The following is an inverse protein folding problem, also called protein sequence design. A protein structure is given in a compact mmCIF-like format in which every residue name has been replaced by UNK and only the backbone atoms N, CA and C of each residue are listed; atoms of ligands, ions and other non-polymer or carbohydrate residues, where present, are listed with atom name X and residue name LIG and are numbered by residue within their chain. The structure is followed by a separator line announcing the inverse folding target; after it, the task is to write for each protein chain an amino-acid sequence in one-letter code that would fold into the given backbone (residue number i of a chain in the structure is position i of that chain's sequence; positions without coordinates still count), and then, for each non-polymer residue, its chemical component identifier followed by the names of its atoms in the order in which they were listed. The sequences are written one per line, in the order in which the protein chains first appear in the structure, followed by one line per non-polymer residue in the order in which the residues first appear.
data_IF_983214378416
#
_entry.id   IF_983214378416
#
_cell.length_a   1.000
_cell.length_b   1.000
_cell.length_c   1.000
_cell.angle_alpha   90.00
_cell.angle_beta   90.00
_cell.angle_gamma   90.00
#
_symmetry.space_group_name_H-M   'P 1'
#
loop_
_entity.id
_entity.type
_entity.pdbx_description
1 polymer ?
#
# COMPACT_ATOMS: atom_id res chain seq x y z
N UNK A 1 -31.14 -1.30 -1.06
CA UNK A 1 -29.69 -1.28 -0.71
C UNK A 1 -28.94 -2.37 -1.52
N UNK A 2 -28.10 -1.89 -2.60
CA UNK A 2 -27.04 -2.71 -3.32
C UNK A 2 -26.19 -3.56 -2.27
N UNK A 3 -26.34 -5.09 -2.94
CA UNK A 3 -25.33 -6.19 -2.47
C UNK A 3 -24.33 -6.21 -2.97
N UNK A 4 -22.80 -5.67 -2.02
CA UNK A 4 -21.43 -5.63 -3.00
C UNK A 4 -20.37 -7.15 -2.29
N UNK A 5 -20.16 -6.97 -3.28
CA UNK A 5 -18.80 -8.35 -3.56
C UNK A 5 -17.73 -7.53 -3.53
N UNK A 6 -16.63 -8.01 -2.77
CA UNK A 6 -15.31 -7.75 -2.45
C UNK A 6 -14.52 -8.73 -2.79
N UNK A 7 -13.87 -9.52 -3.89
CA UNK A 7 -12.94 -10.14 -4.47
C UNK A 7 -11.67 -9.97 -4.34
N UNK A 8 -10.80 -10.72 -2.82
CA UNK A 8 -9.17 -10.17 -2.82
C UNK A 8 -8.79 -11.65 -2.55
N UNK A 9 -7.68 -11.77 -2.85
CA UNK A 9 -6.54 -12.92 -2.71
C UNK A 9 -6.41 -13.03 -1.50
N UNK A 10 -5.74 -12.31 -0.23
CA UNK A 10 -5.99 -12.88 0.92
C UNK A 10 -6.10 -12.45 1.88
N UNK A 11 -6.76 -12.01 3.35
CA UNK A 11 -7.22 -10.59 4.20
C UNK A 11 -5.66 -10.22 4.46
N UNK A 12 -5.01 -8.73 4.14
CA UNK A 12 -4.90 -7.97 4.38
C UNK A 12 -4.41 -7.05 5.50
N UNK A 13 -3.70 -7.05 5.91
CA UNK A 13 -4.26 -6.59 7.69
C UNK A 13 -4.18 -4.82 8.00
N UNK A 14 -3.48 -4.37 6.73
CA UNK A 14 -4.51 -2.78 6.17
C UNK A 14 -5.77 -2.65 5.87
N UNK A 15 -6.14 -3.65 5.54
CA UNK A 15 -7.16 -3.61 4.26
C UNK A 15 -8.22 -3.95 5.60
N UNK A 16 -8.19 -5.10 6.24
CA UNK A 16 -9.09 -5.56 7.25
C UNK A 16 -9.77 -3.71 7.86
N UNK A 17 -9.57 -3.02 7.96
CA UNK A 17 -9.97 -2.36 8.83
C UNK A 17 -11.13 -1.31 8.10
N UNK A 18 -10.36 -0.90 6.86
CA UNK A 18 -10.76 -0.40 6.29
C UNK A 18 -12.76 -1.41 5.62
N UNK A 19 -12.24 -2.57 5.15
CA UNK A 19 -13.57 -3.83 5.05
C UNK A 19 -14.43 -3.57 6.52
N UNK A 20 -14.02 -3.30 7.64
CA UNK A 20 -14.73 -2.87 8.88
C UNK A 20 -15.49 -1.82 8.68
N UNK A 21 -14.62 -0.95 8.03
CA UNK A 21 -15.70 0.79 8.27
C UNK A 21 -16.49 0.79 6.94
N UNK A 22 -16.33 -0.09 6.35
CA UNK A 22 -17.13 -0.37 4.95
C UNK A 22 -18.65 -0.58 5.38
N UNK A 23 -18.23 -1.89 6.14
CA UNK A 23 -19.48 -3.11 6.75
C UNK A 23 -20.44 -2.08 7.55
N UNK A 24 -19.86 -1.06 8.30
CA UNK A 24 -20.84 -0.17 9.30
C UNK A 24 -21.55 1.26 8.48
N UNK A 25 -21.64 1.06 7.08
CA UNK A 25 -22.26 1.86 6.24
C UNK A 25 -23.67 1.18 6.46
N UNK A 26 -25.08 1.53 6.51
CA UNK A 26 -25.96 1.37 6.53
C UNK A 26 -26.92 1.11 5.01
N UNK A 27 -26.03 1.89 4.11
CA UNK A 27 -26.35 1.68 2.78
C UNK A 27 -25.54 0.77 1.77
N UNK A 28 -25.13 -0.28 1.77
CA UNK A 28 -24.64 -0.99 1.61
C UNK A 28 -24.70 -2.89 1.67
N UNK A 29 -24.74 -4.06 1.70
CA UNK A 29 -24.87 -5.29 2.07
C UNK A 29 -23.67 -5.53 1.38
N UNK A 30 -22.71 -5.67 2.29
CA UNK A 30 -21.01 -6.48 2.15
C UNK A 30 -20.77 -7.61 2.18
N UNK A 31 -20.36 -8.53 1.69
CA UNK A 31 -19.42 -9.91 1.44
C UNK A 31 -18.06 -9.51 1.09
N UNK A 32 -17.18 -10.19 1.43
CA UNK A 32 -15.52 -10.70 1.06
C UNK A 32 -15.68 -11.58 0.79
N UNK A 33 -15.06 -12.26 -0.41
CA UNK A 33 -14.77 -13.37 -0.84
C UNK A 33 -13.23 -13.59 -1.12
N UNK A 34 -12.71 -14.27 -0.52
CA UNK A 34 -11.07 -14.62 0.03
C UNK A 34 -10.71 -15.35 -0.66
N UNK A 35 -9.31 -15.69 -1.54
CA UNK A 35 -9.39 -16.51 -2.35
C UNK A 35 -8.64 -17.58 -1.62
N UNK A 36 -7.40 -17.15 -0.51
CA UNK A 36 -7.13 -17.81 0.34
C UNK A 36 -6.70 -17.02 1.86
N UNK A 37 -6.43 -18.32 2.80
CA UNK A 37 -6.26 -17.86 4.34
C UNK A 37 -4.71 -16.92 4.28
N UNK A 38 -3.84 -17.60 3.86
CA UNK A 38 -2.34 -16.92 3.52
C UNK A 38 -1.93 -17.26 2.54
N UNK A 39 -1.53 -16.60 2.00
CA UNK A 39 -0.05 -16.46 1.03
C UNK A 39 1.23 -17.14 1.33
N UNK A 40 2.00 -18.32 0.86
CA UNK A 40 2.84 -18.63 1.65
C UNK A 40 4.25 -17.84 2.35
N UNK A 41 4.24 -16.91 1.70
CA UNK A 41 5.27 -15.52 2.21
C UNK A 41 4.75 -14.48 3.02
N UNK A 42 3.87 -15.08 3.62
CA UNK A 42 2.99 -13.94 4.34
C UNK A 42 3.01 -14.54 5.70
N UNK A 43 3.26 -13.56 6.37
CA UNK A 43 3.63 -14.06 8.29
C UNK A 43 2.84 -12.95 8.93
N UNK A 44 1.63 -12.07 8.13
CA UNK A 44 1.23 -11.39 9.54
C UNK A 44 0.14 -11.76 9.95
N UNK A 45 -0.28 -11.24 10.97
CA UNK A 45 -1.87 -11.59 11.85
C UNK A 45 -2.60 -10.80 11.22
N UNK A 46 -4.14 -11.47 11.26
CA UNK A 46 -4.93 -10.23 10.44
C UNK A 46 -5.76 -10.01 12.03
N UNK A 47 -6.07 -8.58 11.79
CA UNK A 47 -7.43 -8.29 12.54
C UNK A 47 -8.58 -9.01 12.14
N UNK A 48 -9.16 -8.46 13.40
CA UNK A 48 -10.35 -9.02 13.65
C UNK A 48 -11.85 -8.57 12.31
N UNK A 49 -12.20 -9.53 11.81
CA UNK A 49 -13.28 -9.41 10.66
C UNK A 49 -14.80 -9.15 11.03
N UNK A 50 -15.20 -7.91 11.21
CA UNK A 50 -16.37 -7.62 11.41
C UNK A 50 -17.31 -7.38 10.50
N UNK A 51 -16.81 -8.23 9.32
CA UNK A 51 -18.15 -7.87 8.41
C UNK A 51 -18.45 -9.69 7.35
N UNK A 52 -19.00 -9.97 6.76
CA UNK A 52 -19.76 -10.92 6.27
C UNK A 52 -18.37 -11.56 5.03
N UNK A 53 -17.78 -12.60 5.34
CA UNK A 53 -16.90 -12.96 4.52
C UNK A 53 -16.84 -14.49 4.06
N UNK A 54 -16.54 -14.74 3.01
CA UNK A 54 -16.30 -16.25 2.67
C UNK A 54 -14.54 -16.60 2.12
N UNK A 55 -14.00 -17.80 2.69
CA UNK A 55 -13.12 -18.42 1.83
C UNK A 55 -13.32 -19.01 0.74
N UNK A 56 -12.58 -19.24 -0.33
CA UNK A 56 -12.97 -20.08 -1.46
C UNK A 56 -11.98 -21.26 -1.13
N UNK A 57 -12.36 -22.03 -2.17
CA UNK A 57 -11.93 -22.85 -2.24
C UNK A 57 -9.99 -22.89 -2.99
N UNK A 58 -8.97 -23.09 -1.38
CA UNK A 58 -7.98 -22.80 -2.14
C UNK A 58 -7.12 -23.31 -3.18
N UNK A 59 -6.15 -22.46 -4.10
CA UNK A 59 -6.16 -22.91 -5.21
C UNK A 59 -4.71 -22.08 -5.80
N UNK A 60 -3.75 -22.44 -5.11
CA UNK A 60 -2.54 -21.31 -5.65
C UNK A 60 -1.41 -22.23 -6.39
N UNK A 61 -0.96 -21.43 -7.48
CA UNK A 61 0.10 -21.85 -8.52
C UNK A 61 1.23 -21.41 -8.03
N UNK A 62 2.28 -21.59 -8.04
CA UNK A 62 3.49 -20.75 -8.06
C UNK A 62 4.32 -20.22 -9.36
N UNK A 63 4.13 -19.18 -10.59
CA UNK A 63 4.90 -19.31 -11.58
C UNK A 63 5.78 -18.22 -11.39
N UNK A 64 7.25 -18.49 -12.17
CA UNK A 64 8.38 -17.11 -11.82
C UNK A 64 8.39 -16.78 -10.56
N UNK A 65 8.22 -17.51 -9.43
CA UNK A 65 8.08 -16.78 -7.92
C UNK A 65 6.41 -15.48 -7.20
N UNK A 66 5.56 -16.00 -8.76
CA UNK A 66 4.61 -15.01 -8.19
C UNK A 66 3.24 -16.00 -8.30
N UNK A 67 2.58 -15.54 -7.42
CA UNK A 67 1.07 -16.38 -6.56
C UNK A 67 0.10 -16.17 -7.23
N UNK A 68 -0.48 -17.13 -8.32
CA UNK A 68 -1.78 -17.28 -9.48
C UNK A 68 -2.81 -17.93 -8.41
N UNK A 69 -3.74 -17.36 -8.03
CA UNK A 69 -4.87 -17.79 -7.78
C UNK A 69 -6.04 -18.08 -8.74
N UNK A 70 -6.46 -19.48 -8.39
CA UNK A 70 -7.25 -19.95 -9.44
C UNK A 70 -8.56 -20.81 -9.05
N UNK A 71 -9.47 -19.91 -8.10
CA UNK A 71 -10.77 -20.29 -7.90
C UNK A 71 -12.34 -20.27 -8.58
N UNK A 72 -12.13 -21.27 -9.19
CA UNK A 72 -13.29 -21.32 -10.05
C UNK A 72 -14.94 -21.29 -9.03
N UNK A 73 -14.95 -21.64 -8.10
CA UNK A 73 -15.91 -22.03 -6.93
C UNK A 73 -16.47 -20.46 -6.93
N UNK A 74 -15.56 -19.16 -7.23
CA UNK A 74 -15.98 -17.96 -7.06
C UNK A 74 -17.43 -17.63 -7.58
N UNK A 75 -17.65 -18.17 -8.64
CA UNK A 75 -18.37 -18.26 -9.63
C UNK A 75 -20.15 -19.21 -8.97
N UNK A 76 -20.06 -19.77 -8.12
CA UNK A 76 -20.72 -20.39 -7.47
C UNK A 76 -21.37 -19.42 -5.79
N UNK A 77 -20.17 -18.74 -5.66
CA UNK A 77 -20.34 -17.85 -4.40
C UNK A 77 -21.11 -17.06 -4.54
N UNK A 78 -20.63 -16.30 -5.74
CA UNK A 78 -21.27 -15.08 -6.33
C UNK A 78 -23.07 -15.48 -6.66
N UNK A 79 -22.95 -16.67 -6.93
CA UNK A 79 -24.30 -16.70 -8.06
C UNK A 79 -25.14 -17.07 -6.60
N UNK A 80 -24.81 -17.31 -4.83
CA UNK A 80 -25.29 -17.64 -3.98
C UNK A 80 -25.51 -16.52 -2.97
N UNK A 81 -24.37 -15.43 -2.71
CA UNK A 81 -25.02 -14.28 -2.87
C UNK A 81 -25.72 -13.11 -3.66
N UNK A 82 -25.62 -12.88 -5.17
CA UNK A 82 -26.12 -12.38 -5.79
C UNK A 82 -26.08 -10.68 -6.29
N UNK A 83 -24.36 -10.79 -5.68
CA UNK A 83 -24.33 -8.82 -5.86
C UNK A 83 -24.87 -8.35 -7.10
N UNK A 84 -25.06 -6.97 -6.83
CA UNK A 84 -25.51 -5.67 -7.86
C UNK A 84 -24.19 -5.51 -8.32
N UNK A 85 -23.27 -5.12 -7.38
CA UNK A 85 -21.99 -4.82 -7.56
C UNK A 85 -20.66 -5.36 -7.57
N UNK A 86 -19.83 -6.39 -8.06
CA UNK A 86 -18.22 -6.97 -7.42
C UNK A 86 -17.19 -5.92 -7.60
N UNK A 87 -16.64 -5.89 -7.05
CA UNK A 87 -15.30 -5.19 -6.87
C UNK A 87 -13.90 -6.39 -6.85
N UNK A 88 -12.94 -5.96 -7.53
CA UNK A 88 -11.83 -6.97 -7.67
C UNK A 88 -10.23 -6.38 -7.63
N UNK A 89 -9.63 -6.72 -6.89
CA UNK A 89 -8.48 -6.06 -6.92
C UNK A 89 -7.36 -6.95 -7.47
N UNK A 90 -7.22 -6.70 -8.84
CA UNK A 90 -6.35 -7.94 -9.39
C UNK A 90 -6.89 -8.47 -10.55
N UNK A 91 -5.92 -9.23 -11.46
CA UNK A 91 -6.24 -9.62 -12.87
C UNK A 91 -5.43 -11.16 -12.76
N UNK A 92 -5.88 -11.92 -11.31
CA UNK A 92 -5.83 -13.48 -11.10
C UNK A 92 -7.31 -14.45 -11.94
N UNK A 93 -7.23 -15.30 -12.30
CA UNK A 93 -7.75 -16.33 -13.21
C UNK A 93 -9.34 -15.45 -12.25
N UNK A 94 -9.22 -15.91 -10.93
CA UNK A 94 -10.48 -16.14 -10.22
C UNK A 94 -11.49 -14.40 -10.27
N UNK A 95 -10.34 -13.19 -10.28
CA UNK A 95 -10.89 -11.92 -10.53
C UNK A 95 -11.64 -11.87 -12.50
N UNK A 96 -10.83 -12.88 -12.81
CA UNK A 96 -11.67 -12.54 -14.61
C UNK A 96 -13.13 -14.03 -14.31
N UNK A 97 -13.27 -14.42 -13.54
CA UNK A 97 -14.29 -15.48 -13.87
C UNK A 97 -15.12 -14.71 -12.32
N UNK A 98 -15.02 -13.82 -11.48
CA UNK A 98 -15.49 -12.74 -11.12
C UNK A 98 -16.28 -11.93 -12.27
N UNK A 99 -15.53 -11.23 -13.08
CA UNK A 99 -15.47 -10.40 -14.12
C UNK A 99 -16.58 -10.78 -15.33
N UNK A 100 -16.34 -11.87 -15.60
CA UNK A 100 -17.05 -12.76 -16.65
C UNK A 100 -18.57 -12.87 -15.79
N UNK A 101 -18.59 -13.55 -14.43
CA UNK A 101 -20.00 -13.30 -14.15
C UNK A 101 -20.60 -12.01 -13.99
N UNK A 102 -19.96 -11.00 -13.94
CA UNK A 102 -20.89 -9.91 -13.77
C UNK A 102 -21.27 -9.85 -15.25
N UNK A 103 -20.75 -9.80 -16.45
CA UNK A 103 -21.33 -10.06 -17.90
C UNK A 103 -22.30 -10.53 -18.09
N UNK A 104 -22.09 -11.61 -17.16
CA UNK A 104 -23.21 -12.72 -17.84
C UNK A 104 -24.47 -12.48 -17.43
N UNK A 105 -24.23 -11.75 -15.83
CA UNK A 105 -25.81 -11.59 -15.11
C UNK A 105 -25.95 -9.79 -14.79
N UNK A 106 -25.03 -9.51 -16.34
CA UNK A 106 -25.78 -7.90 -16.35
C UNK A 106 -25.30 -7.61 -15.37
N UNK A 107 -24.42 -7.49 -14.34
CA UNK A 107 -23.77 -6.89 -13.06
C UNK A 107 -22.81 -6.02 -13.11
N UNK A 108 -22.46 -4.96 -12.26
CA UNK A 108 -21.66 -3.40 -12.73
C UNK A 108 -19.80 -4.68 -11.91
N UNK A 109 -19.51 -4.85 -12.75
CA UNK A 109 -17.47 -4.87 -12.39
C UNK A 109 -16.42 -3.52 -12.16
N UNK A 110 -16.82 -3.13 -10.93
CA UNK A 110 -15.95 -2.12 -10.55
C UNK A 110 -14.43 -2.74 -10.23
N UNK A 111 -13.17 -2.40 -11.19
CA UNK A 111 -11.70 -2.61 -10.75
C UNK A 111 -11.21 -1.76 -10.00
N UNK A 112 -10.61 -2.29 -9.17
CA UNK A 112 -10.01 -2.10 -8.08
C UNK A 112 -8.12 -1.93 -8.10
N UNK A 113 -7.44 -1.07 -7.96
CA UNK A 113 -5.66 -0.66 -7.91
C UNK A 113 -4.59 -0.53 -7.11
N UNK A 114 -4.25 -1.13 -6.99
CA UNK A 114 -2.51 -0.71 -5.73
C UNK A 114 -1.61 -0.17 -6.48
N UNK A 115 -1.65 -0.49 -8.22
CA UNK A 115 -0.66 -0.39 -9.40
C UNK A 115 -0.92 1.31 -9.82
N UNK A 116 0.42 1.40 -10.04
CA UNK A 116 0.88 2.95 -11.04
C UNK A 116 1.38 2.15 -11.88
N UNK A 117 1.40 3.41 -13.10
CA UNK A 117 2.50 3.04 -14.13
C UNK A 117 3.30 2.66 -14.55
N UNK A 118 4.53 2.25 -13.46
CA UNK A 118 5.15 2.39 -13.19
C UNK A 118 5.66 0.26 -13.06
N UNK A 119 4.03 0.06 -12.31
CA UNK A 119 4.04 -1.28 -11.86
C UNK A 119 3.42 -2.19 -13.62
N UNK A 120 3.11 -1.65 -14.10
CA UNK A 120 2.94 -1.99 -15.35
C UNK A 120 3.53 -1.99 -16.78
N UNK A 121 5.26 -1.56 -16.66
CA UNK A 121 6.45 -1.99 -17.30
C UNK A 121 6.31 -3.48 -18.41
N UNK A 122 6.49 -4.05 -17.05
CA UNK A 122 7.22 -5.13 -16.52
C UNK A 122 6.13 -6.27 -17.43
N UNK A 123 4.78 -6.07 -18.10
CA UNK A 123 3.93 -6.22 -18.31
C UNK A 123 3.46 -6.83 -19.79
N UNK A 124 3.67 -8.48 -20.33
CA UNK A 124 3.02 -8.68 -21.61
C UNK A 124 1.62 -8.20 -21.93
N UNK A 125 2.16 -8.19 -23.44
CA UNK A 125 0.92 -7.95 -24.07
C UNK A 125 -0.49 -8.02 -24.20
N UNK A 126 -0.71 -9.26 -23.90
CA UNK A 126 -1.67 -10.17 -23.11
C UNK A 126 -2.41 -9.69 -22.09
N UNK A 127 -1.36 -9.16 -20.69
CA UNK A 127 -1.72 -8.55 -19.45
C UNK A 127 -2.42 -7.51 -19.64
N UNK A 128 -1.79 -6.30 -20.74
CA UNK A 128 -2.42 -5.07 -20.80
C UNK A 128 -3.40 -5.52 -21.99
N UNK A 129 -3.48 -6.48 -22.51
CA UNK A 129 -5.39 -6.37 -23.36
C UNK A 129 -6.30 -6.99 -22.23
N UNK A 130 -5.89 -7.62 -21.48
CA UNK A 130 -7.14 -8.20 -20.29
C UNK A 130 -7.84 -6.54 -19.54
N UNK A 131 -6.62 -5.94 -19.26
CA UNK A 131 -7.13 -4.61 -18.59
C UNK A 131 -7.50 -3.56 -19.40
N UNK A 132 -7.33 -3.87 -20.83
CA UNK A 132 -7.82 -2.77 -21.90
C UNK A 132 -9.39 -2.79 -21.66
N UNK A 133 -9.48 -4.46 -21.99
CA UNK A 133 -10.98 -5.40 -21.92
C UNK A 133 -11.24 -4.96 -20.42
N UNK A 134 -11.07 -4.80 -19.90
CA UNK A 134 -11.94 -4.44 -18.47
C UNK A 134 -12.04 -3.41 -18.49
N UNK A 135 -10.97 -2.56 -18.16
CA UNK A 135 -11.27 -1.26 -18.57
C UNK A 135 -12.27 -0.21 -18.97
N UNK A 136 -12.59 -0.93 -20.02
CA UNK A 136 -13.18 -0.13 -21.29
C UNK A 136 -14.88 -0.22 -21.02
N UNK A 137 -15.00 -1.59 -19.61
CA UNK A 137 -16.42 -2.08 -19.18
C UNK A 137 -16.64 -1.39 -18.21
N UNK A 138 -15.69 -1.15 -17.56
CA UNK A 138 -16.01 0.13 -16.05
C UNK A 138 -16.94 1.06 -15.74
N UNK A 139 -17.70 1.02 -15.03
CA UNK A 139 -18.45 2.34 -14.69
C UNK A 139 -17.85 3.42 -13.95
N UNK A 140 -17.26 2.62 -12.66
CA UNK A 140 -16.16 3.52 -11.99
C UNK A 140 -15.24 2.67 -11.58
N UNK A 141 -13.54 3.01 -10.77
CA UNK A 141 -12.65 2.72 -10.58
C UNK A 141 -12.07 3.16 -9.36
N UNK A 142 -11.80 2.38 -8.87
CA UNK A 142 -10.79 2.13 -7.33
C UNK A 142 -8.96 2.28 -7.41
N UNK A 143 -9.03 3.49 -7.10
CA UNK A 143 -7.15 3.42 -6.81
C UNK A 143 -6.65 3.94 -6.02
N UNK A 144 -5.68 3.10 -5.29
CA UNK A 144 -4.89 3.13 -3.53
C UNK A 144 -4.39 4.92 -3.51
N UNK A 145 -3.88 5.72 -5.08
CA UNK A 145 -2.58 6.46 -5.08
C UNK A 145 -3.39 7.74 -6.37
N UNK A 146 -2.99 8.41 -6.52
CA UNK A 146 -3.07 9.69 -7.61
C UNK A 146 -2.22 8.61 -8.55
N UNK A 147 -0.86 7.82 -8.21
CA UNK A 147 -0.59 7.18 -9.80
C UNK A 147 -1.01 6.02 -10.29
N UNK A 148 -2.05 5.51 -9.54
CA UNK A 148 -3.00 4.56 -10.04
C UNK A 148 -3.96 5.10 -10.60
N UNK A 149 -4.69 6.40 -10.16
CA UNK A 149 -5.65 7.06 -11.20
C UNK A 149 -5.00 7.61 -12.68
N UNK A 150 -3.56 7.63 -12.25
CA UNK A 150 -2.97 8.61 -13.91
C UNK A 150 -2.76 6.88 -14.62
N UNK A 151 -2.67 5.76 -13.97
CA UNK A 151 -2.93 4.74 -14.60
C UNK A 151 -4.01 4.41 -15.18
N UNK A 152 -5.52 4.35 -14.93
CA UNK A 152 -6.44 4.40 -15.47
C UNK A 152 -6.70 5.62 -16.63
N UNK A 153 -5.92 6.44 -16.66
CA UNK A 153 -6.19 7.62 -17.25
C UNK A 153 -5.45 7.13 -18.35
N UNK A 154 -4.02 6.41 -18.15
CA UNK A 154 -3.26 5.76 -19.78
C UNK A 154 -4.20 5.40 -20.73
N UNK A 155 -5.37 4.37 -19.93
CA UNK A 155 -5.82 3.38 -20.46
C UNK A 155 -7.40 4.32 -21.05
N UNK A 156 -7.09 5.78 -20.94
CA UNK A 156 -8.79 5.87 -21.56
C UNK A 156 -9.57 6.57 -20.58
N UNK A 157 -9.51 5.66 -19.52
CA UNK A 157 -10.64 6.30 -17.93
C UNK A 157 -10.68 7.96 -17.65
N UNK A 158 -11.75 8.34 -17.93
CA UNK A 158 -12.11 9.37 -16.98
C UNK A 158 -11.76 9.48 -15.70
N UNK A 159 -11.13 10.93 -15.38
CA UNK A 159 -10.71 11.32 -14.09
C UNK A 159 -11.95 11.13 -12.89
N UNK A 160 -13.13 11.40 -13.91
CA UNK A 160 -14.52 12.08 -12.80
C UNK A 160 -14.99 10.14 -12.48
N UNK A 161 -14.49 9.37 -12.93
CA UNK A 161 -15.09 8.20 -12.48
C UNK A 161 -13.71 6.91 -11.73
N UNK A 162 -13.20 8.11 -11.48
CA UNK A 162 -11.86 7.26 -10.35
C UNK A 162 -12.13 7.63 -8.91
N UNK A 163 -12.08 7.04 -8.08
CA UNK A 163 -12.30 7.13 -6.68
C UNK A 163 -11.42 6.39 -5.97
N UNK A 164 -10.91 7.21 -5.10
CA UNK A 164 -9.63 6.47 -4.25
C UNK A 164 -10.06 5.90 -3.10
N UNK A 165 -9.37 5.01 -2.90
CA UNK A 165 -9.20 4.19 -1.44
C UNK A 165 -7.56 3.72 -1.42
N UNK A 166 -7.03 4.52 -0.39
CA UNK A 166 -5.91 4.58 -0.24
C UNK A 166 -5.50 3.75 0.56
N UNK A 167 -4.28 3.22 0.27
CA UNK A 167 -3.25 2.53 1.59
C UNK A 167 -3.10 3.20 2.52
N UNK A 168 -3.45 2.79 4.12
CA UNK A 168 -3.31 3.68 4.71
C UNK A 168 -2.62 2.82 6.32
N UNK A 169 -2.14 2.92 7.40
CA UNK A 169 -2.76 2.82 8.87
C UNK A 169 -3.48 3.29 9.58
N UNK A 170 -3.27 3.10 10.77
CA UNK A 170 -3.65 3.66 11.77
C UNK A 170 -3.32 4.40 12.30
N UNK A 171 -3.27 6.02 11.78
CA UNK A 171 -2.42 7.38 12.04
C UNK A 171 -2.63 7.91 13.49
N UNK A 172 -3.64 7.76 14.40
CA UNK A 172 -3.81 8.26 15.42
C UNK A 172 -2.99 7.12 16.72
N UNK A 173 -2.52 5.96 16.43
CA UNK A 173 -1.40 4.84 17.05
C UNK A 173 -0.16 5.68 17.21
N UNK A 174 0.28 5.92 15.49
CA UNK A 174 1.70 6.74 15.28
C UNK A 174 1.68 8.01 15.95
N UNK A 175 0.54 9.02 16.16
CA UNK A 175 0.90 9.77 16.38
C UNK A 175 0.34 10.02 18.01
N UNK A 176 0.11 9.03 18.83
CA UNK A 176 0.12 9.04 20.44
C UNK A 176 1.34 8.89 21.04
N UNK A 177 1.98 8.57 20.36
CA UNK A 177 3.64 8.21 21.79
C UNK A 177 4.42 9.60 21.52
N UNK A 178 4.48 10.94 21.51
CA UNK A 178 4.62 11.85 20.39
C UNK A 178 5.58 12.32 22.08
N UNK A 179 6.10 12.29 22.79
CA UNK A 179 6.30 13.40 23.85
C UNK A 179 7.50 12.66 24.57
N UNK A 180 7.69 10.84 24.82
CA UNK A 180 8.19 10.30 25.66
C UNK A 180 9.98 10.36 26.28
N UNK A 181 10.55 9.89 24.82
CA UNK A 181 11.98 9.23 24.94
C UNK A 181 12.66 10.01 23.77
N UNK A 182 13.91 10.60 24.11
CA UNK A 182 15.13 11.37 23.51
C UNK A 182 14.86 10.14 22.33
N UNK A 183 15.24 10.66 20.83
CA UNK A 183 15.45 9.92 19.72
C UNK A 183 16.92 9.37 19.90
N UNK A 184 17.09 7.80 19.92
CA UNK A 184 17.72 7.06 20.15
C UNK A 184 18.81 6.86 19.22
N UNK A 185 17.73 6.78 17.85
CA UNK A 185 18.56 6.42 16.70
C UNK A 185 18.71 7.60 15.43
N UNK A 186 19.98 7.98 14.91
CA UNK A 186 20.09 8.77 13.87
C UNK A 186 19.29 8.18 12.70
N UNK A 187 18.93 7.18 12.16
CA UNK A 187 18.51 6.08 10.98
C UNK A 187 17.15 5.03 11.75
N UNK A 188 15.87 5.18 11.06
CA UNK A 188 15.41 3.79 10.92
C UNK A 188 15.19 3.28 9.36
N UNK A 189 15.39 2.28 9.18
CA UNK A 189 14.14 1.64 7.88
C UNK A 189 13.50 0.70 8.88
N UNK A 190 12.50 0.58 7.91
CA UNK A 190 11.43 -0.49 8.26
C UNK A 190 10.53 -1.17 7.01
N UNK A 191 10.95 -2.40 6.95
CA UNK A 191 10.35 -3.28 6.22
C UNK A 191 10.65 -4.72 6.26
N UNK A 192 10.71 -5.21 4.88
CA UNK A 192 11.27 -6.69 4.67
C UNK A 192 12.96 -6.42 4.36
N UNK A 193 13.91 -7.71 4.88
CA UNK A 193 15.20 -7.09 3.90
C UNK A 193 15.58 -7.90 2.97
N UNK A 194 14.99 -7.45 2.14
CA UNK A 194 15.11 -8.18 0.85
C UNK A 194 15.65 -7.49 -0.57
N UNK A 195 16.01 -7.64 -1.20
CA UNK A 195 16.94 -6.86 -2.51
C UNK A 195 16.22 -6.08 -2.98
N UNK A 196 14.96 -6.07 -2.98
CA UNK A 196 13.97 -5.15 -3.55
C UNK A 196 13.73 -3.87 -2.63
N UNK A 197 13.80 -3.83 -1.40
CA UNK A 197 14.18 -3.09 -0.42
C UNK A 197 15.51 -1.79 -0.24
N UNK A 198 16.69 -2.48 -0.41
CA UNK A 198 17.76 -2.12 -0.32
C UNK A 198 18.19 -1.66 0.84
N UNK A 199 18.14 -2.39 1.72
CA UNK A 199 18.58 -2.38 3.48
C UNK A 199 20.19 -1.64 3.57
N UNK A 200 20.86 -2.74 2.48
CA UNK A 200 21.99 -2.50 2.24
C UNK A 200 22.83 -1.29 2.21
N UNK A 201 21.81 -0.43 1.19
CA UNK A 201 21.80 1.13 0.96
C UNK A 201 21.46 2.13 1.93
N UNK A 202 20.72 1.73 2.95
CA UNK A 202 20.68 2.64 4.14
C UNK A 202 21.93 2.29 4.93
N UNK A 203 22.95 1.23 5.04
CA UNK A 203 24.04 1.10 5.71
C UNK A 203 24.87 2.15 5.01
N UNK A 204 25.18 2.30 3.61
CA UNK A 204 25.79 2.96 2.93
C UNK A 204 25.97 4.61 3.72
N UNK A 205 24.06 4.91 2.94
CA UNK A 205 23.88 6.31 3.37
C UNK A 205 24.46 6.59 5.07
N UNK A 206 24.51 5.93 5.77
CA UNK A 206 24.69 5.69 7.25
C UNK A 206 26.74 5.91 7.40
N UNK A 207 27.24 5.19 6.66
CA UNK A 207 28.56 5.36 6.77
C UNK A 207 29.17 6.67 6.40
N UNK A 208 28.39 7.01 4.86
CA UNK A 208 28.94 8.29 4.33
C UNK A 208 28.40 9.38 5.55
N UNK A 209 27.24 9.35 5.86
CA UNK A 209 27.12 10.49 7.29
C UNK A 209 28.02 10.82 8.36
N UNK A 210 28.57 9.74 8.50
CA UNK A 210 29.86 9.15 9.47
C UNK A 210 31.05 9.79 9.27
N UNK A 211 31.44 9.36 8.59
CA UNK A 211 32.79 9.61 7.76
C UNK A 211 32.14 11.80 7.70
N UNK A 212 31.54 11.75 7.21
CA UNK A 212 31.24 13.47 6.84
C UNK A 212 31.32 14.23 7.91
N UNK A 213 30.11 13.65 9.13
CA UNK A 213 29.96 14.28 10.58
C UNK A 213 31.31 13.72 11.51
N UNK A 214 31.91 13.55 11.12
CA UNK A 214 33.00 12.87 11.96
C UNK A 214 33.03 12.40 13.35
N UNK A 215 31.73 11.70 13.46
CA UNK A 215 31.08 10.74 14.54
C UNK A 215 30.45 9.28 13.71
N UNK A 216 30.13 8.73 14.96
CA UNK A 216 29.26 7.23 14.76
C UNK A 216 28.36 7.89 14.62
N UNK A 217 27.50 6.68 13.23
CA UNK A 217 25.73 7.59 13.27
C UNK A 217 25.31 5.97 13.52
N UNK A 218 23.84 6.18 14.36
CA UNK A 218 23.18 4.90 15.00
C UNK A 218 22.28 4.81 13.47
N UNK A 219 21.36 3.37 13.32
CA UNK A 219 20.68 2.85 12.51
C UNK A 219 20.07 1.80 13.29
N UNK A 220 18.45 2.10 13.01
CA UNK A 220 17.83 0.79 13.63
C UNK A 220 17.21 0.02 12.04
N UNK A 221 17.33 -1.06 12.17
CA UNK A 221 16.49 -2.15 11.25
C UNK A 221 15.29 -3.04 11.91
N UNK A 222 14.35 -2.82 10.93
CA UNK A 222 13.25 -3.36 11.69
C UNK A 222 12.75 -4.00 10.28
N UNK A 223 12.13 -5.41 10.94
CA UNK A 223 12.15 -6.10 9.72
C UNK A 223 13.13 -7.37 9.68
N UNK A 224 12.57 -8.62 9.08
CA UNK A 224 13.26 -9.71 8.75
C UNK A 224 13.19 -9.97 7.05
N UNK A 225 14.33 -10.96 6.59
CA UNK A 225 14.06 -11.08 5.09
C UNK A 225 15.50 -11.74 4.72
N UNK A 226 15.79 -12.55 3.22
CA UNK A 226 16.39 -13.01 2.89
C UNK A 226 17.61 -12.61 3.21
N UNK A 227 18.33 -10.89 2.95
CA UNK A 227 19.68 -10.20 3.39
C UNK A 227 19.86 -10.28 4.81
N UNK A 228 19.28 -10.74 5.62
CA UNK A 228 19.25 -10.29 7.29
C UNK A 228 20.95 -11.03 7.53
N UNK A 229 21.57 -11.99 7.47
CA UNK A 229 23.06 -12.50 7.26
C UNK A 229 24.05 -11.98 6.57
N UNK A 230 23.46 -11.59 5.56
CA UNK A 230 24.47 -10.29 5.12
C UNK A 230 24.51 -9.10 5.24
N UNK A 231 23.25 -8.42 6.29
CA UNK A 231 23.44 -6.72 6.90
C UNK A 231 23.99 -7.37 8.07
N UNK A 232 24.31 -8.15 8.89
CA UNK A 232 24.63 -8.08 10.42
C UNK A 232 26.22 -8.35 9.94
N UNK A 233 26.92 -8.98 8.94
CA UNK A 233 28.12 -9.42 8.36
C UNK A 233 28.69 -7.60 8.30
N UNK A 234 28.19 -7.40 7.48
CA UNK A 234 28.39 -6.01 7.00
C UNK A 234 28.40 -4.99 7.64
N UNK A 235 27.50 -5.20 9.12
CA UNK A 235 27.25 -4.51 10.22
C UNK A 235 28.30 -4.46 10.87
N UNK A 236 29.16 -5.75 10.67
CA UNK A 236 30.54 -5.83 11.58
C UNK A 236 31.49 -5.41 11.10
N UNK A 237 31.43 -5.14 9.60
CA UNK A 237 32.66 -4.11 9.12
C UNK A 237 32.61 -2.96 9.23
N UNK A 238 31.31 -2.63 9.34
CA UNK A 238 31.40 -1.22 9.59
C UNK A 238 31.18 -0.66 10.97
N UNK A 239 31.38 -1.52 11.84
CA UNK A 239 31.12 -0.86 13.26
C UNK A 239 32.31 0.14 13.65
N UNK A 240 33.26 0.93 12.94
CA UNK A 240 33.54 1.59 13.58
C UNK A 240 33.50 2.82 13.02
N UNK A 241 32.40 2.93 11.67
CA UNK A 241 31.53 4.00 11.51
C UNK A 241 30.15 3.99 12.22
N UNK A 242 29.49 3.28 11.99
CA UNK A 242 28.16 3.18 12.46
C UNK A 242 27.50 1.69 13.92
N UNK A 243 26.81 2.17 14.32
CA UNK A 243 26.13 1.81 15.34
C UNK A 243 24.88 1.02 14.64
N UNK A 244 24.74 -0.24 14.65
CA UNK A 244 23.68 -1.17 13.72
C UNK A 244 22.63 -1.71 14.68
N UNK A 245 21.62 -1.43 14.80
CA UNK A 245 20.97 -2.21 15.77
C UNK A 245 19.25 -3.11 15.01
N UNK A 246 19.42 -4.45 15.14
CA UNK A 246 18.66 -5.31 14.23
C UNK A 246 17.44 -5.61 15.43
N UNK A 247 16.40 -5.05 14.90
CA UNK A 247 15.10 -5.19 15.74
C UNK A 247 14.73 -6.37 15.33
N UNK A 248 14.71 -7.18 14.72
CA UNK A 248 14.06 -8.37 13.70
C UNK A 248 12.66 -7.60 13.40
N UNK A 249 11.25 -9.09 12.92
CA UNK A 249 10.60 -8.81 12.88
C UNK A 249 9.30 -7.87 14.26
N UNK A 250 8.94 -6.56 13.94
CA UNK A 250 8.15 -6.64 15.03
C UNK A 250 6.64 -6.60 14.92
N UNK A 251 5.70 -6.20 15.89
CA UNK A 251 4.56 -6.56 15.71
C UNK A 251 3.72 -5.08 15.83
N UNK A 252 2.99 -4.80 14.96
CA UNK A 252 2.03 -3.71 14.86
C UNK A 252 1.72 -3.24 15.65
N UNK A 253 1.90 -3.58 17.42
CA UNK A 253 1.59 -2.52 18.24
C UNK A 253 3.13 -2.03 19.01
N UNK A 254 4.40 -2.56 18.09
CA UNK A 254 5.63 -1.88 18.69
C UNK A 254 5.97 -1.01 17.69
N UNK A 255 5.66 -1.01 16.60
CA UNK A 255 5.82 0.27 15.76
C UNK A 255 5.89 1.38 16.13
N UNK A 256 4.67 1.95 16.62
CA UNK A 256 5.05 3.37 16.52
C UNK A 256 6.20 3.56 17.52
N UNK A 257 6.30 3.00 18.70
CA UNK A 257 7.80 3.36 19.84
C UNK A 257 9.08 3.14 18.80
N UNK A 258 9.05 2.09 17.67
CA UNK A 258 10.37 2.23 16.99
C UNK A 258 10.59 3.36 16.22
N UNK A 259 9.27 3.76 15.87
CA UNK A 259 9.45 4.81 14.83
C UNK A 259 9.86 6.25 15.39
N UNK A 260 9.50 6.42 16.86
CA UNK A 260 9.78 7.69 17.15
C UNK A 260 10.94 7.68 17.79
N UNK A 261 11.90 6.50 17.94
CA UNK A 261 13.35 6.22 18.77
C UNK A 261 14.09 6.63 17.58
N UNK A 262 13.58 7.13 16.37
CA UNK A 262 15.00 7.99 15.31
C UNK A 262 14.05 8.99 14.87
N UNK A 263 15.40 9.74 14.18
CA UNK A 263 15.55 11.11 13.80
C UNK A 263 14.74 11.22 12.54
N UNK A 264 14.96 10.49 11.12
CA UNK A 264 14.63 10.29 10.12
C UNK A 264 14.41 8.71 9.57
N UNK A 265 13.51 8.34 8.23
CA UNK A 265 13.14 7.29 8.03
C UNK A 265 14.29 7.13 6.46
N UNK A 266 14.16 5.86 6.28
CA UNK A 266 15.53 5.43 5.38
C UNK A 266 14.51 4.77 4.38
N UNK A 267 13.88 5.03 3.07
CA UNK A 267 12.88 4.13 2.63
C UNK A 267 13.90 4.19 1.02
N UNK A 268 14.93 3.17 0.75
CA UNK A 268 15.44 3.03 -0.42
C UNK A 268 14.61 2.20 -1.26
N UNK A 269 13.58 1.79 -1.48
CA UNK A 269 13.05 1.01 -2.15
C UNK A 269 13.41 1.01 -3.65
N UNK A 270 13.86 0.02 -4.35
CA UNK A 270 13.89 -0.39 -6.32
C UNK A 270 12.72 0.18 -6.67
N UNK A 271 11.64 -0.32 -5.59
CA UNK A 271 9.98 -0.68 -6.47
C UNK A 271 9.12 -0.74 -5.31
N UNK A 272 8.36 0.13 -4.74
CA UNK A 272 6.86 -0.19 -4.20
C UNK A 272 5.52 0.65 -4.72
N UNK A 273 4.60 0.05 -4.90
CA UNK A 273 3.72 0.76 -5.61
C UNK A 273 3.07 1.84 -4.74
N UNK A 274 3.20 1.79 -3.56
CA UNK A 274 2.86 2.89 -2.45
C UNK A 274 4.24 2.71 -1.49
N UNK A 275 4.35 1.56 -0.29
CA UNK A 275 4.78 2.17 0.76
C UNK A 275 4.22 2.41 1.74
N UNK A 276 3.41 1.65 2.41
CA UNK A 276 2.58 1.78 3.55
C UNK A 276 3.29 2.18 5.04
N UNK A 277 4.47 1.89 5.35
CA UNK A 277 5.62 2.48 5.90
C UNK A 277 6.33 3.45 5.95
N UNK A 278 5.60 4.41 4.67
CA UNK A 278 5.80 5.90 4.67
C UNK A 278 4.93 6.43 5.45
N UNK A 279 3.10 5.97 5.30
CA UNK A 279 2.55 6.67 5.99
C UNK A 279 2.83 6.22 7.44
N UNK A 280 3.28 5.66 8.06
CA UNK A 280 3.40 5.26 9.74
C UNK A 280 4.89 6.16 9.51
N UNK A 281 5.79 6.41 9.14
CA UNK A 281 7.05 7.56 9.31
C UNK A 281 6.02 9.07 9.58
N UNK A 282 5.07 8.91 8.31
CA UNK A 282 4.21 10.38 8.26
C UNK A 282 3.69 10.83 9.05
N UNK A 283 2.77 9.16 10.18
CA UNK A 283 2.05 9.70 10.83
C UNK A 283 2.73 9.84 12.14
N UNK A 284 3.98 9.22 12.43
CA UNK A 284 5.01 9.40 13.36
C UNK A 284 5.39 10.64 13.57
N UNK A 285 5.55 11.41 12.50
CA UNK A 285 5.87 12.84 12.38
C UNK A 285 7.64 12.70 11.92
N UNK A 286 8.49 11.71 11.06
CA UNK A 286 9.36 11.73 10.97
C UNK A 286 10.03 12.03 9.59
N UNK A 287 11.20 12.71 9.29
CA UNK A 287 11.31 12.94 7.47
C UNK A 287 11.90 11.71 6.85
N UNK A 288 11.51 11.77 5.81
CA UNK A 288 11.42 10.83 5.05
C UNK A 288 12.65 10.83 3.67
N UNK A 289 13.53 10.26 3.75
CA UNK A 289 13.88 10.15 2.45
C UNK A 289 13.67 8.83 1.22
N UNK A 290 13.50 9.42 0.14
CA UNK A 290 12.51 7.97 -0.85
C UNK A 290 13.24 7.98 -1.73
N UNK A 291 12.81 6.93 -2.85
CA UNK A 291 13.80 7.00 -4.19
C UNK A 291 12.18 7.49 -4.92
N UNK A 292 12.28 8.02 -6.32
CA UNK A 292 11.14 7.76 -7.00
C UNK A 292 10.55 6.91 -7.17
N UNK A 293 10.96 5.79 -7.08
CA UNK A 293 10.69 4.34 -7.21
C UNK A 293 9.75 4.03 -6.38
N UNK A 294 8.71 4.75 -5.50
CA UNK A 294 7.83 4.15 -4.54
C UNK A 294 6.74 5.15 -4.66
N UNK A 295 5.43 4.59 -4.74
CA UNK A 295 4.30 5.14 -4.90
C UNK A 295 3.66 6.76 -3.94
N UNK A 296 4.36 6.64 -2.49
CA UNK A 296 4.28 7.62 -2.24
C UNK A 296 5.17 8.80 -2.18
N UNK A 297 6.25 8.57 -3.35
CA UNK A 297 7.07 9.90 -3.42
C UNK A 297 6.11 10.92 -4.74
N UNK A 298 6.32 12.37 -4.10
CA UNK A 298 5.52 12.92 -5.12
C UNK A 298 3.97 13.22 -4.48
N UNK A 299 3.66 12.39 -3.89
CA UNK A 299 2.05 12.56 -3.23
C UNK A 299 2.04 12.74 -1.76
N UNK A 300 2.73 11.83 -0.70
CA UNK A 300 2.95 12.19 0.54
C UNK A 300 4.15 13.04 0.66
N UNK A 301 5.31 12.28 0.71
CA UNK A 301 6.90 12.94 0.04
C UNK A 301 6.88 13.66 -0.76
N UNK A 302 6.96 14.89 -0.42
CA UNK A 302 7.24 16.46 -1.41
C UNK A 302 8.59 17.02 -0.86
N UNK A 303 9.18 16.58 -1.80
CA UNK A 303 10.93 16.76 -2.01
C UNK A 303 11.42 18.58 -1.43
N UNK A 304 11.86 18.36 -0.39
CA UNK A 304 12.24 19.84 0.03
C UNK A 304 11.35 20.43 1.06
N UNK A 305 10.09 19.70 1.28
CA UNK A 305 9.30 20.27 2.10
C UNK A 305 8.81 19.27 2.95
N UNK A 306 9.10 18.11 2.85
CA UNK A 306 8.28 17.01 4.31
C UNK A 306 9.87 16.01 4.61
N UNK A 307 10.35 15.88 3.16
CA UNK A 307 11.42 14.82 3.13
C UNK A 307 12.21 15.11 1.93
N UNK A 308 12.87 14.21 1.18
CA UNK A 308 13.70 14.42 0.05
C UNK A 308 13.25 12.86 -0.64
N UNK A 309 12.96 13.02 -1.96
CA UNK A 309 13.57 12.38 -3.30
C UNK A 309 14.60 12.17 -3.85
N UNK A 310 15.54 11.20 -4.26
CA UNK A 310 16.64 10.87 -4.53
C UNK A 310 16.70 9.14 -4.74
N UNK A 311 17.05 9.03 -6.17
CA UNK A 311 17.46 7.73 -6.41
C UNK A 311 18.69 7.11 -5.70
N UNK A 312 19.09 6.40 -5.78
CA UNK A 312 19.79 5.59 -5.07
C UNK A 312 21.19 6.06 -5.47
N UNK A 313 21.69 6.83 -4.45
CA UNK A 313 23.00 7.47 -4.63
C UNK A 313 22.93 8.54 -3.26
N UNK A 314 24.08 7.35 -3.08
CA UNK A 314 24.47 7.46 -1.05
C UNK A 314 25.15 9.16 -0.75
N UNK A 315 25.87 9.89 -1.61
CA UNK A 315 26.20 10.79 -1.70
C UNK A 315 25.19 11.76 -1.69
N UNK A 316 24.09 12.09 -2.15
CA UNK A 316 22.92 12.95 -2.70
C UNK A 316 22.78 12.25 -1.24
N UNK A 317 22.11 11.15 -0.77
CA UNK A 317 20.89 10.90 0.55
C UNK A 317 21.98 11.38 1.66
N UNK A 318 23.67 10.97 1.82
CA UNK A 318 23.76 11.97 2.76
C UNK A 318 23.92 12.99 2.75
N UNK A 319 23.76 13.28 1.95
CA UNK A 319 23.55 15.36 1.99
C UNK A 319 22.36 15.78 2.41
N UNK A 320 21.60 15.08 2.14
CA UNK A 320 19.91 15.69 2.62
C UNK A 320 20.05 15.04 3.95
N UNK A 321 20.14 13.61 4.73
CA UNK A 321 20.65 13.22 5.62
C UNK A 321 20.97 14.32 6.88
N UNK A 322 22.16 14.75 6.21
CA UNK A 322 23.23 15.46 7.07
C UNK A 322 22.45 16.71 7.38
N UNK A 323 21.80 17.93 6.29
CA UNK A 323 20.62 18.66 6.49
C UNK A 323 19.75 18.37 7.76
N UNK A 324 19.35 17.54 7.52
CA UNK A 324 18.36 17.04 8.79
C UNK A 324 18.79 16.51 10.10
N UNK A 325 19.91 16.29 10.35
CA UNK A 325 20.24 15.91 11.24
C UNK A 325 21.26 16.70 12.19
N UNK A 326 21.65 17.56 11.94
CA UNK A 326 22.20 19.09 11.92
C UNK A 326 21.07 20.08 12.18
N UNK A 327 19.84 20.01 11.79
CA UNK A 327 18.93 21.25 12.08
C UNK A 327 17.52 20.35 12.63
N UNK A 328 17.57 20.53 14.35
CA UNK A 328 16.44 19.97 14.46
C UNK A 328 14.71 21.05 14.27
N UNK A 329 14.93 21.99 14.07
CA UNK A 329 13.60 22.92 13.84
C UNK A 329 13.42 22.56 12.29
N UNK A 330 13.90 21.57 11.53
CA UNK A 330 13.84 21.69 10.35
C UNK A 330 13.02 20.32 10.62
N UNK A 331 14.00 19.57 11.15
CA UNK A 331 13.19 17.79 11.49
C UNK A 331 11.74 18.08 11.84
N UNK A 332 11.44 19.12 12.96
CA UNK A 332 10.73 19.67 13.24
C UNK A 332 9.53 19.96 12.50
N UNK A 333 9.53 21.13 11.80
CA UNK A 333 8.80 21.70 10.82
C UNK A 333 8.23 20.23 9.48
N UNK A 334 9.57 19.47 9.31
CA UNK A 334 8.90 18.17 7.92
C UNK A 334 7.89 16.92 8.66
N UNK A 335 8.26 16.93 10.24
CA UNK A 335 7.40 15.90 11.03
C UNK A 335 6.02 16.74 10.76
N UNK A 336 5.81 17.92 10.96
CA UNK A 336 4.63 18.63 11.26
C UNK A 336 3.41 18.36 10.14
N UNK A 337 4.16 18.59 9.07
CA UNK A 337 3.83 18.88 7.65
C UNK A 337 3.55 17.80 7.55
N UNK A 338 4.43 16.15 7.37
CA UNK A 338 4.14 15.44 7.28
C UNK A 338 2.61 14.74 8.08
N UNK A 339 2.70 14.86 9.32
CA UNK A 339 1.51 14.62 9.91
C UNK A 339 -0.13 15.30 9.46
N UNK A 340 0.39 16.98 8.86
CA UNK A 340 -0.88 17.09 8.13
C UNK A 340 -1.32 16.36 6.70
N UNK A 341 0.00 16.26 6.35
CA UNK A 341 -0.46 15.29 4.61
C UNK A 341 -1.01 14.22 5.08
N UNK A 342 -0.56 13.31 5.77
CA UNK A 342 -1.20 12.00 6.11
C UNK A 342 -2.34 12.18 6.77
N UNK A 343 -3.26 12.73 7.38
CA UNK A 343 -4.74 12.71 7.63
C UNK A 343 -5.43 12.13 6.89
N UNK A 344 -5.48 12.71 5.16
CA UNK A 344 -6.80 12.12 4.65
C UNK A 344 -6.39 10.32 4.28
N UNK A 345 -5.29 10.12 4.67
CA UNK A 345 -4.88 8.80 4.26
C UNK A 345 -5.00 7.82 5.25
N UNK A 346 -6.21 7.70 5.62
CA UNK A 346 -7.21 6.71 7.01
C UNK A 346 -8.05 6.04 6.37
N UNK A 347 -8.84 5.16 6.94
CA UNK A 347 -9.60 3.49 7.27
C UNK A 347 -11.12 4.57 6.69
N UNK A 348 -11.01 5.59 7.03
CA UNK A 348 -12.65 6.44 7.01
C UNK A 348 -12.73 6.52 5.51
N UNK A 349 -11.63 7.02 4.93
CA UNK A 349 -11.36 7.72 3.81
C UNK A 349 -11.52 6.95 2.90
N UNK A 350 -10.74 5.70 3.23
CA UNK A 350 -10.40 4.86 1.77
C UNK A 350 -11.91 4.12 2.20
N UNK A 351 -12.51 3.40 3.42
CA UNK A 351 -13.90 2.85 2.50
C UNK A 351 -14.76 3.97 2.10
N UNK A 352 -14.81 4.88 2.49
CA UNK A 352 -15.67 6.00 1.47
C UNK A 352 -15.42 6.14 0.17
N UNK A 353 -14.24 6.12 -0.21
CA UNK A 353 -13.90 6.12 -1.41
C UNK A 353 -14.27 5.09 -1.92
N UNK A 354 -14.41 3.18 -1.31
CA UNK A 354 -15.10 1.74 -2.35
C UNK A 354 -16.39 2.47 -2.50
N UNK A 355 -17.20 3.06 -1.26
CA UNK A 355 -18.59 2.80 -1.10
C UNK A 355 -18.84 4.45 -2.37
N UNK A 356 -18.33 5.17 -2.50
CA UNK A 356 -19.02 6.70 -3.63
C UNK A 356 -18.67 5.42 -5.04
N UNK A 357 -17.37 4.89 -5.08
CA UNK A 357 -17.13 3.87 -6.31
C UNK A 357 -18.68 3.40 -6.47
N UNK A 358 -19.38 2.22 -5.51
CA UNK A 358 -19.97 1.12 -5.80
C UNK A 358 -21.08 2.21 -5.48
N UNK A 359 -21.53 3.37 -5.30
CA UNK A 359 -22.98 3.87 -5.58
C UNK A 359 -22.80 4.69 -6.43
N UNK A 360 -22.29 4.95 -7.51
CA UNK A 360 -21.71 5.72 -8.58
C UNK A 360 -21.82 4.70 -9.67
N UNK A 361 -21.62 3.47 -9.36
CA UNK A 361 -21.32 2.46 -10.69
C UNK A 361 -22.56 1.51 -9.97
N UNK A 362 -23.47 1.55 -9.15
CA UNK A 362 -24.96 0.93 -9.46
C UNK A 362 -25.89 2.06 -9.89
N UNK A 363 -25.82 3.49 -9.63
CA UNK A 363 -26.94 4.33 -10.30
C UNK A 363 -26.34 4.48 -11.28
N UNK A 364 -25.20 4.44 -11.91
CA UNK A 364 -25.02 4.30 -13.68
C UNK A 364 -26.08 3.03 -14.20
N UNK A 365 -25.59 1.67 -13.87
CA UNK A 365 -26.45 0.36 -14.26
C UNK A 365 -27.77 0.73 -14.09
N UNK A 366 -28.19 1.00 -13.29
CA UNK A 366 -29.93 1.88 -13.21
C UNK A 366 -30.70 2.56 -14.49
N UNK A 367 -29.64 3.61 -14.38
CA UNK A 367 -30.07 4.74 -15.39
C UNK A 367 -29.58 4.25 -17.13
N UNK A 368 -29.12 3.66 -17.23
CA UNK A 368 -28.52 2.57 -18.71
C UNK A 368 -29.50 1.69 -18.72
N UNK A 369 -30.32 1.26 -17.58
CA UNK A 369 -31.50 0.10 -18.00
C UNK A 369 -32.36 0.40 -18.01
N UNK A 370 -32.53 1.93 -17.44
CA UNK A 370 -34.25 2.48 -17.48
C UNK A 370 -34.26 3.01 -19.02
N UNK A 371 -33.14 3.38 -19.16
CA UNK A 371 -32.89 4.25 -20.77
C UNK A 371 -33.10 2.88 -21.86
N UNK A 372 -32.73 1.87 -21.55
CA UNK A 372 -33.36 0.41 -22.76
C UNK A 372 -34.57 0.15 -22.53
N UNK A 373 -35.55 0.36 -21.52
CA UNK A 373 -36.89 -0.12 -20.96
C UNK A 373 -37.50 0.55 -21.68
N UNK A 374 -37.45 2.15 -21.80
CA UNK A 374 -38.74 2.88 -22.64
C UNK A 374 -38.79 2.76 -24.65
N UNK A 375 -39.42 2.09 -24.35
CA UNK A 375 -40.15 2.01 -25.92
C UNK A 375 -39.63 3.29 -26.64
N UNK A 376 -39.59 3.36 -27.48
CA UNK A 376 -39.79 4.43 -28.32
C UNK A 376 -41.17 4.73 -29.43
#
# INVERSE_FOLDING_TARGET
MPKLALVVNEPPPYRIPIFNRLAAFDHIDLKVFFFCRHEPNRFWNCPEMKFDHEFLRENIYTVNGRYIHNNPDVVLALNRFDPDVVIGNGFNPTHIYAMLWTMLRRRTYVPMTDGTQQSEISLSKVHRWIRQFTYSRGLAFIAASQGGMALYQAYGVRRDRCYQSCLCTDNARFQAEQDKEPKRWDFIFCGRLEPAKSPDFSLDVAVRCSQRLGRRVSILLVGSGSMESELKQKAQELNRHIDVHFAGFARQEELPGLYHSAKIFLFPTKADVWGVVANEACAAGLPVLITPHAGAAGELIIDGKNGFIRELDADAWSDCAIRLLQNNKRREAFGKHLQLLVKPYDFDAAARGILDATMAAYGSQRDGQVAVSRPV
#
